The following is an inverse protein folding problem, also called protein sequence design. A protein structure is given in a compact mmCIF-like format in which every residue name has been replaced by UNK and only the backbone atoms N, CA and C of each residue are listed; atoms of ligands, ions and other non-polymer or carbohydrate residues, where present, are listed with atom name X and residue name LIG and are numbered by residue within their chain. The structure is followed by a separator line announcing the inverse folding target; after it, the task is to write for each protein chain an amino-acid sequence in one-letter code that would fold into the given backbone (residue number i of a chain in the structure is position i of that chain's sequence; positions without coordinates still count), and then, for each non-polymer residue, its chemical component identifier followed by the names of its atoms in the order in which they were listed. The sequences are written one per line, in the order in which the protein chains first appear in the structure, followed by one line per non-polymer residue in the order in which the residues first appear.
data_IF_689539847106
#
_entry.id   IF_689539847106
#
_cell.length_a   1.000
_cell.length_b   1.000
_cell.length_c   1.000
_cell.angle_alpha   90.00
_cell.angle_beta   90.00
_cell.angle_gamma   90.00
#
_symmetry.space_group_name_H-M   'P 1'
#
loop_
_entity.id
_entity.type
_entity.pdbx_description
1 polymer ?
#
# COMPACT_ATOMS: atom_id res chain seq x y z
N UNK A 1 17.50 -26.31 63.34
CA UNK A 1 17.50 -24.29 62.45
C UNK A 1 18.08 -24.50 61.12
N UNK A 2 19.91 -25.86 60.96
CA UNK A 2 20.48 -25.61 59.85
C UNK A 2 19.83 -27.20 59.22
N UNK A 3 19.00 -27.77 59.40
CA UNK A 3 18.33 -28.85 58.38
C UNK A 3 16.80 -27.89 57.62
N UNK A 4 16.37 -27.44 58.52
CA UNK A 4 15.53 -26.77 57.63
C UNK A 4 16.11 -25.48 56.95
N UNK A 5 17.05 -25.15 56.67
CA UNK A 5 17.63 -23.67 55.98
C UNK A 5 18.02 -24.61 55.03
N UNK A 6 18.96 -26.12 55.00
CA UNK A 6 19.41 -26.96 53.80
C UNK A 6 17.46 -27.55 52.90
N UNK A 7 16.75 -27.78 53.81
CA UNK A 7 15.29 -28.55 53.10
C UNK A 7 14.75 -27.00 52.48
N UNK A 8 15.04 -25.62 52.81
CA UNK A 8 14.41 -24.63 52.33
C UNK A 8 15.42 -24.24 50.87
N UNK A 9 16.81 -24.26 50.83
CA UNK A 9 17.75 -24.57 50.17
C UNK A 9 17.45 -25.77 48.89
N UNK A 10 17.36 -26.86 49.34
CA UNK A 10 16.73 -27.70 48.27
C UNK A 10 15.55 -27.40 47.30
N UNK A 11 14.65 -26.66 47.82
CA UNK A 11 13.68 -26.80 47.52
C UNK A 11 13.33 -25.45 46.40
N UNK A 12 14.44 -23.81 46.90
CA UNK A 12 14.53 -22.90 46.19
C UNK A 12 15.20 -23.98 45.32
N UNK A 13 15.97 -24.50 44.97
CA UNK A 13 17.20 -24.97 43.79
C UNK A 13 16.86 -26.08 43.27
N UNK A 14 15.15 -26.88 43.47
CA UNK A 14 14.13 -27.30 42.56
C UNK A 14 13.16 -26.67 42.15
N UNK A 15 12.56 -25.52 42.43
CA UNK A 15 11.83 -25.04 41.88
C UNK A 15 12.42 -23.58 40.57
N UNK A 16 13.91 -23.53 40.90
CA UNK A 16 14.74 -22.72 40.14
C UNK A 16 14.70 -23.72 38.45
N UNK A 17 15.40 -25.24 39.12
CA UNK A 17 15.89 -26.26 37.90
C UNK A 17 14.17 -26.14 37.12
N UNK A 18 13.01 -26.31 37.64
CA UNK A 18 12.02 -26.66 37.10
C UNK A 18 11.67 -25.29 36.25
N UNK A 19 11.93 -24.00 36.41
CA UNK A 19 11.45 -23.15 35.76
C UNK A 19 12.53 -22.81 34.52
N UNK A 20 13.65 -23.40 34.94
CA UNK A 20 14.72 -23.28 33.56
C UNK A 20 14.55 -24.43 32.89
N UNK A 21 14.50 -25.40 32.82
CA UNK A 21 13.54 -26.57 32.22
C UNK A 21 12.50 -26.23 31.66
N UNK A 22 11.41 -25.54 32.23
CA UNK A 22 10.05 -24.66 31.12
C UNK A 22 10.49 -23.58 29.94
N UNK A 23 11.74 -22.67 30.85
CA UNK A 23 12.50 -21.63 29.75
C UNK A 23 13.08 -22.50 28.80
N UNK A 24 14.20 -23.17 29.24
CA UNK A 24 14.44 -23.94 28.12
C UNK A 24 13.43 -24.67 27.35
N UNK A 25 12.50 -25.22 27.60
CA UNK A 25 11.33 -26.06 26.68
C UNK A 25 10.71 -24.93 25.59
N UNK A 26 10.34 -23.51 26.19
CA UNK A 26 10.03 -22.73 25.63
C UNK A 26 11.27 -21.98 24.77
N UNK A 27 11.67 -21.70 24.95
CA UNK A 27 12.77 -21.85 24.10
C UNK A 27 13.13 -22.07 23.19
N UNK A 28 12.97 -24.08 22.73
CA UNK A 28 13.20 -24.38 21.99
C UNK A 28 12.39 -24.46 20.70
N UNK A 29 10.96 -24.42 20.98
CA UNK A 29 9.94 -23.82 20.27
C UNK A 29 10.36 -22.74 19.49
N UNK A 30 10.72 -21.66 20.14
CA UNK A 30 11.43 -20.16 19.61
C UNK A 30 12.90 -20.54 18.73
N UNK A 31 13.59 -21.13 19.35
CA UNK A 31 14.93 -21.43 18.62
C UNK A 31 14.70 -21.97 17.02
N UNK A 32 13.66 -23.04 17.06
CA UNK A 32 13.25 -23.75 16.18
C UNK A 32 12.96 -22.55 15.01
N UNK A 33 11.82 -22.09 15.29
CA UNK A 33 11.07 -20.76 14.57
C UNK A 33 12.32 -19.55 13.88
N UNK A 34 13.07 -19.67 14.71
CA UNK A 34 13.72 -18.55 14.42
C UNK A 34 14.64 -18.83 13.81
N UNK A 35 15.60 -20.12 13.48
CA UNK A 35 15.88 -21.19 12.56
C UNK A 35 15.32 -20.88 11.25
N UNK A 36 14.36 -21.72 11.44
CA UNK A 36 13.51 -21.48 9.96
C UNK A 36 12.75 -20.17 9.38
N UNK A 37 12.76 -19.09 10.23
CA UNK A 37 12.87 -18.15 9.72
C UNK A 37 14.03 -17.49 9.30
N UNK A 38 14.94 -17.76 9.75
CA UNK A 38 16.41 -17.26 9.28
C UNK A 38 16.96 -17.77 8.18
N UNK A 39 16.60 -19.12 7.42
CA UNK A 39 16.54 -19.82 6.41
C UNK A 39 15.22 -19.02 5.43
N UNK A 40 14.53 -18.83 5.60
CA UNK A 40 13.65 -18.06 4.59
C UNK A 40 14.05 -16.78 4.56
N UNK A 41 14.47 -16.00 4.95
CA UNK A 41 15.12 -14.69 5.59
C UNK A 41 16.41 -14.64 4.24
N UNK A 42 17.22 -15.79 4.49
CA UNK A 42 18.58 -15.75 3.79
C UNK A 42 17.60 -15.95 2.28
N UNK A 43 16.57 -16.71 2.10
CA UNK A 43 16.15 -17.44 0.65
C UNK A 43 15.26 -16.05 0.06
N UNK A 44 14.99 -15.48 1.22
CA UNK A 44 14.25 -14.16 0.38
C UNK A 44 15.38 -12.92 -0.04
N UNK A 45 16.67 -12.94 0.95
CA UNK A 45 17.81 -11.95 0.56
C UNK A 45 18.18 -12.33 -0.75
N UNK A 46 18.51 -13.55 -1.26
CA UNK A 46 18.89 -14.04 -2.58
C UNK A 46 18.28 -13.39 -3.45
N UNK A 47 16.83 -13.64 -3.68
CA UNK A 47 15.97 -13.42 -4.83
C UNK A 47 15.69 -11.56 -4.58
N UNK A 48 16.05 -11.02 -3.55
CA UNK A 48 15.66 -9.65 -3.30
C UNK A 48 15.85 -8.88 -4.94
N UNK A 49 16.87 -9.06 -5.06
CA UNK A 49 17.22 -8.03 -6.29
C UNK A 49 16.26 -8.27 -7.42
N UNK A 50 16.07 -9.32 -7.75
CA UNK A 50 15.21 -9.59 -8.91
C UNK A 50 13.66 -9.31 -8.46
N UNK A 51 13.19 -9.64 -7.62
CA UNK A 51 11.80 -9.01 -6.71
C UNK A 51 11.68 -7.47 -6.68
N UNK A 52 12.55 -7.07 -6.70
CA UNK A 52 12.39 -5.77 -6.41
C UNK A 52 12.76 -4.37 -7.32
N UNK A 53 13.69 -5.36 -8.80
CA UNK A 53 13.68 -4.81 -10.09
C UNK A 53 12.04 -5.15 -10.91
N UNK A 54 10.90 -6.24 -10.52
CA UNK A 54 10.21 -6.29 -11.49
C UNK A 54 9.20 -5.44 -10.68
N UNK A 55 8.85 -5.29 -8.97
CA UNK A 55 8.34 -4.94 -8.45
C UNK A 55 8.15 -3.02 -8.91
N UNK A 56 9.38 -2.34 -8.83
CA UNK A 56 9.86 -1.10 -9.28
C UNK A 56 8.90 -0.66 -10.77
N UNK A 57 9.43 -2.02 -11.79
CA UNK A 57 8.72 -2.11 -13.23
C UNK A 57 7.20 -2.14 -13.12
N UNK A 58 6.65 -2.58 -11.79
CA UNK A 58 5.60 -2.89 -12.36
C UNK A 58 4.71 -1.24 -11.39
N UNK A 59 5.14 -1.13 -10.83
CA UNK A 59 5.04 0.41 -10.33
C UNK A 59 5.48 2.00 -11.28
N UNK A 60 6.33 1.67 -12.02
CA UNK A 60 6.07 3.12 -12.99
C UNK A 60 5.18 2.61 -13.83
N UNK A 61 5.24 1.32 -14.31
CA UNK A 61 5.06 1.07 -16.09
C UNK A 61 3.30 0.66 -16.48
N UNK A 62 3.09 -0.32 -15.45
CA UNK A 62 2.13 -1.52 -15.52
C UNK A 62 0.76 -0.75 -14.74
N UNK A 63 0.79 0.30 -14.48
CA UNK A 63 -0.70 1.26 -13.74
C UNK A 63 -1.66 0.93 -14.24
N UNK A 64 -1.20 1.33 -15.94
CA UNK A 64 -2.94 1.98 -16.48
C UNK A 64 -3.41 0.91 -17.39
N UNK A 65 -2.61 -0.46 -17.48
CA UNK A 65 -3.04 -1.87 -17.66
C UNK A 65 -3.80 -2.44 -17.58
N UNK A 66 -4.41 -3.69 -17.97
CA UNK A 66 -5.46 -4.61 -17.59
C UNK A 66 -5.15 -5.58 -16.81
N UNK A 67 -5.26 -6.54 -16.16
CA UNK A 67 -4.69 -7.54 -15.25
C UNK A 67 -3.98 -8.63 -16.37
N UNK A 68 -5.03 -9.10 -17.55
CA UNK A 68 -4.02 -10.17 -18.21
C UNK A 68 -3.05 -9.42 -19.03
N UNK A 69 -2.74 -8.42 -19.42
CA UNK A 69 -1.17 -7.36 -19.80
C UNK A 69 -0.31 -7.63 -18.88
N UNK A 70 -0.94 -7.26 -17.34
CA UNK A 70 -0.06 -7.34 -16.28
C UNK A 70 0.69 -8.84 -16.12
N UNK A 71 0.06 -9.68 -15.99
CA UNK A 71 0.52 -11.11 -15.72
C UNK A 71 1.37 -11.60 -16.80
N UNK A 72 1.12 -11.54 -18.55
CA UNK A 72 1.48 -11.71 -19.50
C UNK A 72 2.97 -10.90 -19.35
N UNK A 73 3.26 -9.59 -18.88
CA UNK A 73 4.42 -8.93 -18.81
C UNK A 73 5.17 -9.31 -17.72
N UNK A 74 4.97 -9.33 -16.46
CA UNK A 74 5.60 -9.91 -15.28
C UNK A 74 6.28 -11.37 -15.56
N UNK A 75 5.48 -11.94 -16.60
CA UNK A 75 5.83 -13.10 -16.61
C UNK A 75 7.14 -12.82 -17.45
N UNK A 76 7.17 -12.34 -18.94
CA UNK A 76 8.14 -12.09 -19.71
C UNK A 76 9.46 -11.32 -19.02
N UNK A 77 9.11 -10.65 -18.24
CA UNK A 77 9.94 -9.72 -17.45
C UNK A 77 10.99 -10.70 -16.29
N UNK A 78 10.16 -12.04 -15.61
CA UNK A 78 10.69 -13.22 -14.84
C UNK A 78 11.82 -14.11 -16.05
N UNK A 79 11.15 -14.38 -17.10
CA UNK A 79 12.24 -14.89 -18.10
C UNK A 79 13.31 -14.11 -18.24
N UNK A 80 12.99 -12.96 -18.69
CA UNK A 80 14.13 -12.34 -18.97
C UNK A 80 15.23 -12.06 -18.00
N UNK A 81 14.95 -11.86 -16.47
CA UNK A 81 15.46 -12.02 -15.30
C UNK A 81 16.31 -13.36 -15.24
N UNK A 82 15.48 -14.61 -15.89
CA UNK A 82 16.55 -15.75 -15.41
C UNK A 82 17.22 -16.14 -16.48
N UNK A 83 16.89 -15.34 -17.88
CA UNK A 83 17.43 -15.20 -19.08
C UNK A 83 19.16 -15.00 -18.24
N UNK A 84 19.37 -13.70 -17.93
CA UNK A 84 20.30 -12.79 -17.40
C UNK A 84 21.35 -13.18 -15.98
N UNK A 85 20.94 -14.47 -15.96
CA UNK A 85 21.61 -15.05 -14.61
C UNK A 85 20.84 -14.19 -13.50
N UNK A 86 19.66 -13.51 -13.02
CA UNK A 86 19.29 -12.61 -12.24
C UNK A 86 18.20 -13.56 -11.49
N UNK A 87 18.73 -13.78 -9.92
CA UNK A 87 17.70 -14.97 -9.18
C UNK A 87 16.09 -13.99 -8.81
N UNK A 88 15.29 -14.55 -9.45
CA UNK A 88 13.70 -13.79 -8.65
C UNK A 88 12.72 -14.81 -8.71
N UNK A 89 11.72 -14.37 -7.59
CA UNK A 89 10.83 -15.18 -7.57
C UNK A 89 9.60 -16.22 -8.56
N UNK A 90 9.85 -17.57 -9.13
CA UNK A 90 9.43 -18.11 -10.05
C UNK A 90 7.71 -17.46 -10.62
N UNK A 91 6.93 -17.68 -9.23
CA UNK A 91 5.60 -16.96 -9.21
C UNK A 91 5.49 -15.87 -8.24
N UNK A 92 5.84 -14.74 -9.20
CA UNK A 92 6.14 -13.16 -8.55
C UNK A 92 4.79 -12.58 -8.64
N UNK A 93 4.52 -11.85 -7.23
CA UNK A 93 3.53 -11.52 -7.01
C UNK A 93 4.13 -10.00 -6.25
N UNK A 94 3.20 -9.33 -6.92
CA UNK A 94 3.81 -7.48 -6.20
C UNK A 94 3.26 -7.79 -4.55
N UNK A 95 2.27 -8.01 -3.96
CA UNK A 95 1.73 -7.72 -3.11
C UNK A 95 2.93 -8.70 -1.74
N UNK A 96 3.74 -9.77 -2.49
CA UNK A 96 4.22 -10.39 -1.29
C UNK A 96 5.71 -9.43 -1.38
N UNK A 97 6.04 -8.39 -2.16
CA UNK A 97 7.40 -7.59 -2.40
C UNK A 97 7.33 -6.42 -1.41
N UNK A 98 6.00 -5.35 -1.61
CA UNK A 98 5.67 -4.31 -1.88
C UNK A 98 4.51 -4.14 -0.64
N UNK A 99 3.68 -5.38 -0.49
CA UNK A 99 2.67 -5.20 0.22
C UNK A 99 2.63 -5.46 1.80
N UNK A 100 2.13 -4.70 2.51
CA UNK A 100 1.67 -4.68 3.90
C UNK A 100 0.18 -5.14 4.24
N UNK A 101 0.28 -6.36 4.53
CA UNK A 101 -1.06 -7.31 4.98
C UNK A 101 -2.04 -6.08 5.86
N UNK A 102 -1.39 -5.35 7.20
CA UNK A 102 -2.35 -4.51 7.79
C UNK A 102 -2.85 -3.57 7.22
N UNK A 103 -2.11 -2.45 6.29
CA UNK A 103 -2.09 -1.62 5.20
C UNK A 103 -3.17 -1.87 4.26
N UNK A 104 -3.32 -3.42 3.90
CA UNK A 104 -3.96 -3.62 2.86
C UNK A 104 -5.68 -4.07 3.24
N UNK A 105 -5.50 -4.40 4.59
CA UNK A 105 -6.93 -4.37 5.20
C UNK A 105 -7.59 -3.26 5.21
N UNK A 106 -6.20 -2.28 5.80
CA UNK A 106 -7.62 -1.00 5.94
C UNK A 106 -7.81 -0.50 4.84
N UNK A 107 -6.89 -0.33 3.79
CA UNK A 107 -8.10 -0.29 2.13
C UNK A 107 -9.24 -0.98 1.88
N UNK A 108 -9.02 -2.35 2.17
CA UNK A 108 -10.44 -2.96 2.55
C UNK A 108 -11.63 -2.75 3.47
N UNK A 109 -10.84 -2.13 4.52
CA UNK A 109 -12.21 -1.77 5.09
C UNK A 109 -12.60 -0.61 4.83
N UNK A 110 -11.72 0.16 4.17
CA UNK A 110 -12.29 1.44 3.49
C UNK A 110 -12.88 1.68 2.11
N UNK A 111 -13.22 0.10 1.86
CA UNK A 111 -14.38 -0.11 0.49
C UNK A 111 -13.60 -0.15 -0.79
N UNK A 112 -11.91 -0.43 -0.63
CA UNK A 112 -10.83 -1.12 -1.82
C UNK A 112 -11.22 -2.54 -2.19
N UNK A 113 -11.67 -3.56 -3.02
CA UNK A 113 -11.84 -4.39 -3.01
C UNK A 113 -10.56 -5.43 -3.34
N UNK A 114 -10.88 -6.89 -2.48
CA UNK A 114 -9.98 -7.89 -2.23
C UNK A 114 -9.23 -8.41 -3.07
N UNK A 115 -9.93 -8.17 -4.43
CA UNK A 115 -8.76 -8.75 -5.37
C UNK A 115 -8.01 -7.86 -6.08
N UNK A 116 -6.55 -8.70 -6.54
CA UNK A 116 -5.50 -8.70 -7.28
C UNK A 116 -5.70 -7.94 -7.18
N UNK A 117 -6.03 -7.39 -8.79
CA UNK A 117 -5.63 -5.68 -9.28
C UNK A 117 -5.84 -4.61 -8.57
N UNK A 118 -6.86 -4.85 -7.64
CA UNK A 118 -7.21 -3.41 -6.75
C UNK A 118 -6.49 -3.12 -5.85
N UNK A 119 -5.61 -4.69 -5.38
CA UNK A 119 -4.68 -4.78 -4.11
C UNK A 119 -3.38 -3.95 -4.84
N UNK A 120 -3.22 -4.23 -6.29
CA UNK A 120 -1.61 -4.11 -6.69
C UNK A 120 -2.37 -2.66 -6.71
N UNK A 121 -3.26 -2.08 -7.04
CA UNK A 121 -3.21 -1.05 -7.52
C UNK A 121 -3.57 0.38 -6.36
N UNK A 122 -3.97 -0.07 -5.18
CA UNK A 122 -3.47 0.20 -4.30
C UNK A 122 -1.81 0.34 -3.24
N UNK A 123 -1.19 -0.74 -3.73
CA UNK A 123 0.59 -0.48 -3.67
C UNK A 123 0.88 0.61 -4.43
N UNK A 124 0.68 0.46 -5.80
CA UNK A 124 1.45 1.01 -6.62
C UNK A 124 0.78 3.08 -5.80
N UNK A 125 0.25 3.25 -5.89
CA UNK A 125 -0.97 4.82 -5.16
C UNK A 125 0.36 4.69 -3.97
N UNK A 126 0.47 3.62 -2.97
CA UNK A 126 1.17 4.03 -1.77
C UNK A 126 2.63 4.42 -2.37
N UNK A 127 3.16 3.30 -3.02
CA UNK A 127 4.89 3.69 -3.59
C UNK A 127 5.08 4.37 -4.64
N UNK A 128 3.95 4.75 -4.80
CA UNK A 128 4.39 5.67 -6.31
C UNK A 128 4.82 7.12 -5.98
N UNK A 129 6.02 7.73 -6.72
CA UNK A 129 6.37 9.21 -6.63
C UNK A 129 5.61 10.20 -6.80
N UNK A 130 4.83 10.04 -8.09
CA UNK A 130 4.19 10.61 -8.44
C UNK A 130 2.98 10.45 -8.52
N UNK A 131 1.97 11.66 -8.36
CA UNK A 131 0.64 11.52 -7.83
C UNK A 131 -0.49 10.52 -9.01
N UNK A 132 -1.13 9.72 -8.20
CA UNK A 132 -1.95 8.69 -8.94
C UNK A 132 -3.58 9.96 -9.90
N UNK A 133 -3.28 9.23 -11.01
CA UNK A 133 -4.52 9.92 -11.76
C UNK A 133 -5.00 8.36 -12.12
N UNK A 134 -6.02 7.85 -11.28
CA UNK A 134 -6.95 6.67 -11.75
C UNK A 134 -8.28 7.26 -12.25
N UNK A 135 -8.20 6.53 -13.44
CA UNK A 135 -9.11 5.48 -14.16
C UNK A 135 -10.16 4.97 -13.83
N UNK A 136 -11.32 6.16 -13.09
CA UNK A 136 -12.35 5.29 -12.55
C UNK A 136 -14.06 5.41 -12.61
N UNK A 137 -14.69 5.02 -14.35
CA UNK A 137 -15.27 4.76 -14.41
C UNK A 137 -16.76 4.88 -13.53
N UNK A 138 -16.70 3.87 -12.54
CA UNK A 138 -17.43 3.40 -11.32
C UNK A 138 -17.43 4.03 -9.98
N UNK A 139 -16.70 5.35 -9.76
CA UNK A 139 -16.61 5.44 -8.54
C UNK A 139 -15.43 4.75 -7.85
N UNK A 140 -15.05 3.26 -7.73
CA UNK A 140 -14.69 2.83 -7.13
C UNK A 140 -13.86 3.25 -6.29
N UNK A 141 -12.06 3.89 -6.63
CA UNK A 141 -11.28 4.49 -6.09
C UNK A 141 -11.68 5.78 -5.70
N UNK A 142 -12.83 6.10 -6.21
CA UNK A 142 -12.94 7.97 -5.53
C UNK A 142 -13.63 7.79 -4.45
N UNK A 143 -14.60 6.66 -4.01
CA UNK A 143 -15.20 5.55 -2.67
C UNK A 143 -13.60 5.99 -1.48
N UNK A 144 -13.37 4.87 -2.11
CA UNK A 144 -11.80 4.28 -1.39
C UNK A 144 -11.24 5.37 -0.95
N UNK A 145 -10.57 6.12 -1.89
CA UNK A 145 -9.92 7.22 -1.44
C UNK A 145 -10.61 8.27 -0.02
N UNK A 146 -11.98 8.58 -0.32
CA UNK A 146 -12.31 9.49 0.38
C UNK A 146 -12.53 8.79 1.38
N UNK A 147 -13.20 7.65 1.64
CA UNK A 147 -12.65 6.75 3.32
C UNK A 147 -11.58 6.75 3.67
N UNK A 148 -10.42 6.06 3.12
CA UNK A 148 -9.33 6.23 3.83
C UNK A 148 -8.71 7.36 4.25
N UNK A 149 -8.81 8.64 3.35
CA UNK A 149 -8.57 9.60 4.14
C UNK A 149 -9.33 10.93 4.74
N UNK A 150 -10.36 10.17 5.50
CA UNK A 150 -11.62 10.67 5.86
C UNK A 150 -11.00 11.38 7.43
N UNK A 151 -10.22 10.68 7.99
CA UNK A 151 -9.61 11.02 9.31
C UNK A 151 -9.02 12.01 8.87
N UNK A 152 -8.39 12.36 8.01
CA UNK A 152 -7.00 13.13 7.46
C UNK A 152 -7.91 14.67 7.15
N UNK A 153 -9.21 14.40 6.94
CA UNK A 153 -10.15 16.10 6.28
C UNK A 153 -9.60 16.22 4.60
N UNK A 154 -9.81 15.01 4.32
CA UNK A 154 -9.98 15.13 2.33
C UNK A 154 -10.68 16.35 2.38
N UNK A 155 -9.93 17.11 1.69
CA UNK A 155 -10.72 18.36 0.53
C UNK A 155 -10.63 17.75 -0.72
N UNK A 156 -12.43 17.60 -0.87
CA UNK A 156 -13.06 17.53 -2.16
C UNK A 156 -12.78 18.78 -3.50
N UNK A 157 -12.40 18.21 -4.81
CA UNK A 157 -12.51 19.71 -5.98
C UNK A 157 -12.43 19.07 -7.25
N UNK A 158 -13.34 20.12 -7.71
CA UNK A 158 -13.18 19.88 -9.38
C UNK A 158 -12.73 21.17 -9.82
N UNK A 159 -12.12 21.35 -11.01
CA UNK A 159 -12.04 22.19 -11.63
C UNK A 159 -12.79 22.77 -12.33
N UNK A 160 -13.88 22.88 -12.60
CA UNK A 160 -15.39 23.42 -12.39
C UNK A 160 -15.64 24.75 -11.46
N UNK A 161 -15.04 24.41 -10.40
CA UNK A 161 -15.39 25.40 -9.19
C UNK A 161 -14.89 26.65 -8.98
N UNK A 162 -14.84 27.58 -8.84
CA UNK A 162 -14.18 29.01 -9.37
C UNK A 162 -13.39 29.08 -7.90
N UNK A 163 -13.10 28.33 -6.59
CA UNK A 163 -12.66 28.43 -5.31
C UNK A 163 -11.80 27.34 -5.55
N UNK A 164 -11.37 26.55 -6.43
CA UNK A 164 -10.63 25.24 -6.33
C UNK A 164 -9.19 25.76 -5.77
N UNK A 165 -8.35 26.72 -6.67
CA UNK A 165 -7.08 26.84 -6.64
C UNK A 165 -7.12 27.51 -5.19
N UNK A 166 -7.96 28.54 -4.60
CA UNK A 166 -7.67 28.85 -3.27
C UNK A 166 -7.72 27.62 -2.46
N UNK A 167 -9.05 26.45 -2.23
CA UNK A 167 -9.26 25.33 -1.43
C UNK A 167 -7.49 24.60 -1.54
N UNK A 168 -7.30 24.86 -2.72
CA UNK A 168 -5.51 23.68 -2.84
C UNK A 168 -4.86 24.23 -2.28
N UNK A 169 -4.37 25.94 -2.03
CA UNK A 169 -3.39 26.49 -1.36
C UNK A 169 -3.40 26.19 -0.13
N UNK A 170 -4.58 26.13 0.30
CA UNK A 170 -4.58 25.79 2.03
C UNK A 170 -4.43 24.50 2.39
N UNK A 171 -4.70 23.74 1.55
CA UNK A 171 -4.64 21.82 1.55
C UNK A 171 -3.12 22.04 1.63
N UNK A 172 -2.08 22.78 0.49
CA UNK A 172 -0.72 22.55 0.39
C UNK A 172 -0.02 23.02 2.00
N UNK A 173 -0.61 24.23 2.10
CA UNK A 173 -0.06 24.55 3.50
C UNK A 173 -0.34 23.80 4.61
N UNK A 174 -1.42 23.22 4.79
CA UNK A 174 -1.80 22.46 6.24
C UNK A 174 -1.80 21.27 5.77
N UNK A 175 -0.86 20.15 4.76
CA UNK A 175 -0.46 19.22 4.83
C UNK A 175 -1.88 18.58 4.42
N UNK A 176 -3.33 19.14 4.14
CA UNK A 176 -4.40 17.81 4.33
C UNK A 176 -4.24 17.22 2.58
N UNK A 177 -4.97 15.92 2.69
CA UNK A 177 -5.15 15.55 1.35
C UNK A 177 -6.01 15.72 0.73
N UNK A 178 -5.63 15.94 -0.92
CA UNK A 178 -7.13 16.36 -1.96
C UNK A 178 -7.19 15.56 -3.12
N UNK A 179 -8.42 15.39 -3.52
CA UNK A 179 -9.02 14.38 -4.09
C UNK A 179 -9.61 15.94 -5.36
N UNK A 180 -9.07 15.33 -6.39
CA UNK A 180 -9.73 16.41 -7.86
C UNK A 180 -10.24 15.22 -8.46
N UNK A 181 -12.16 15.65 -8.97
CA UNK A 181 -12.59 14.70 -9.20
C UNK A 181 -12.92 15.11 -10.48
N UNK A 182 -12.94 14.14 -11.50
CA UNK A 182 -13.85 14.43 -12.76
C UNK A 182 -13.04 15.15 -13.81
N UNK A 183 -11.52 14.25 -13.66
CA UNK A 183 -10.80 15.31 -14.45
C UNK A 183 -10.69 15.10 -16.15
N UNK A 184 -10.87 15.64 -16.67
CA UNK A 184 -11.01 15.47 -18.19
C UNK A 184 -9.52 15.01 -19.18
N UNK A 185 -9.05 15.16 -20.31
CA UNK A 185 -7.79 14.88 -20.57
C UNK A 185 -7.60 16.10 -20.71
N UNK A 186 -7.72 17.40 -20.15
CA UNK A 186 -7.00 18.69 -19.73
C UNK A 186 -6.74 19.19 -18.47
N UNK A 187 -5.54 18.94 -18.08
CA UNK A 187 -5.21 19.28 -16.91
C UNK A 187 -5.22 21.35 -16.93
N UNK A 188 -5.11 21.82 -15.92
CA UNK A 188 -5.28 22.99 -15.79
C UNK A 188 -3.66 23.44 -15.41
N UNK A 189 -2.95 24.06 -16.53
CA UNK A 189 -1.50 24.42 -15.99
C UNK A 189 -1.29 24.80 -14.70
N UNK A 190 -1.82 25.41 -14.03
CA UNK A 190 -1.69 26.33 -12.53
C UNK A 190 -0.91 24.92 -11.31
N UNK A 191 -1.98 23.60 -11.85
CA UNK A 191 -1.67 21.95 -11.11
C UNK A 191 0.10 22.05 -11.60
N UNK A 192 0.90 22.12 -12.60
CA UNK A 192 2.25 22.28 -13.07
C UNK A 192 3.00 21.73 -12.28
N UNK A 193 3.11 23.32 -11.17
CA UNK A 193 4.25 23.08 -10.01
C UNK A 193 3.70 21.54 -9.06
N UNK A 194 2.58 21.28 -8.87
CA UNK A 194 2.34 20.32 -7.57
C UNK A 194 2.63 19.09 -8.22
N UNK A 195 2.33 18.91 -9.36
CA UNK A 195 2.08 17.77 -10.34
C UNK A 195 3.84 17.57 -10.23
N UNK A 196 4.28 18.02 -10.25
CA UNK A 196 6.22 18.18 -10.67
C UNK A 196 6.60 18.25 -9.32
N UNK A 197 5.82 18.90 -8.60
CA UNK A 197 6.65 19.23 -6.85
C UNK A 197 7.78 19.81 -7.23
N UNK A 198 7.69 21.04 -8.06
CA UNK A 198 8.77 21.95 -8.00
C UNK A 198 8.47 22.87 -6.62
N UNK A 199 8.61 21.79 -5.78
CA UNK A 199 8.99 22.95 -4.25
C UNK A 199 10.82 23.56 -3.92
N UNK A 200 10.95 24.84 -3.28
CA UNK A 200 12.26 25.72 -3.64
C UNK A 200 11.95 26.24 -2.25
N UNK A 201 13.10 26.21 -1.66
CA UNK A 201 13.34 27.35 0.09
C UNK A 201 13.10 28.37 -0.70
N UNK A 202 12.09 29.32 0.66
CA UNK A 202 12.10 30.60 0.33
C UNK A 202 12.20 31.06 1.78
N UNK A 203 12.64 31.97 2.65
CA UNK A 203 12.86 32.50 3.36
C UNK A 203 12.68 31.35 4.90
N UNK A 204 13.37 30.29 4.48
CA UNK A 204 14.36 29.42 4.97
C UNK A 204 12.52 28.20 5.15
N UNK A 205 11.61 28.74 5.06
CA UNK A 205 11.00 27.22 4.65
C UNK A 205 10.85 26.59 3.35
N UNK A 206 10.02 25.91 2.71
CA UNK A 206 9.87 24.90 1.82
C UNK A 206 8.77 25.57 1.21
N UNK A 207 8.71 25.59 0.14
CA UNK A 207 7.42 26.61 -0.56
C UNK A 207 7.24 26.72 -2.15
N UNK A 208 6.28 26.24 -2.89
CA UNK A 208 5.68 26.32 -3.52
C UNK A 208 5.20 27.20 -4.70
N UNK A 209 5.13 27.39 -5.67
CA UNK A 209 4.51 28.34 -6.73
C UNK A 209 3.51 28.21 -7.07
N UNK A 210 1.99 28.32 -7.04
CA UNK A 210 0.63 28.26 -7.26
C UNK A 210 0.29 29.54 -8.07
N UNK A 211 -0.02 29.05 -9.46
CA UNK A 211 -0.07 30.88 -10.22
C UNK A 211 0.91 32.00 -9.88
N UNK A 212 0.61 32.61 -9.36
CA UNK A 212 1.05 33.78 -8.88
C UNK A 212 1.48 33.79 -7.38
N UNK A 213 1.12 32.78 -6.48
CA UNK A 213 1.00 32.84 -4.93
C UNK A 213 2.22 31.49 -4.88
N UNK A 214 2.82 32.42 -3.70
CA UNK A 214 4.18 31.43 -2.87
C UNK A 214 3.25 30.89 -2.08
N UNK A 215 3.21 29.23 -1.66
CA UNK A 215 2.55 29.05 -0.76
C UNK A 215 3.55 28.07 0.01
N UNK A 216 3.57 27.99 1.79
CA UNK A 216 4.15 27.37 2.15
C UNK A 216 3.91 25.70 1.88
N UNK A 217 4.67 24.65 1.49
CA UNK A 217 4.75 23.20 1.36
C UNK A 217 4.44 22.72 2.84
N UNK A 218 3.73 21.64 2.75
CA UNK A 218 3.66 20.83 3.81
C UNK A 218 4.23 19.52 3.09
N UNK A 219 5.13 18.26 3.79
CA UNK A 219 4.95 17.36 3.21
C UNK A 219 4.32 16.01 3.59
N UNK A 220 3.40 16.23 4.03
CA UNK A 220 2.06 15.39 4.38
C UNK A 220 1.42 15.88 3.76
N UNK A 221 1.05 16.60 2.40
CA UNK A 221 0.23 17.12 1.47
C UNK A 221 0.55 15.55 0.44
N UNK A 222 -0.80 15.39 0.25
CA UNK A 222 -1.06 14.21 -0.93
C UNK A 222 -1.99 14.35 -1.71
N UNK A 223 -1.74 14.28 -3.16
CA UNK A 223 -3.19 14.30 -4.01
C UNK A 223 -3.15 13.46 -5.16
N UNK A 224 -4.48 13.08 -4.95
CA UNK A 224 -5.27 12.31 -5.79
C UNK A 224 -6.08 13.06 -6.63
N UNK A 225 -6.18 12.21 -8.11
CA UNK A 225 -6.66 12.46 -9.01
C UNK A 225 -8.14 11.52 -9.78
N UNK A 226 -9.16 11.84 -10.10
CA UNK A 226 -9.93 10.73 -10.49
C UNK A 226 -10.73 11.33 -11.98
N UNK A 227 -10.48 10.64 -13.10
CA UNK A 227 -11.78 10.16 -14.38
C UNK A 227 -12.73 9.21 -13.98
N UNK A 228 -13.40 10.12 -15.21
CA UNK A 228 -15.24 9.07 -15.35
C UNK A 228 -14.64 8.56 -16.79
N UNK A 229 -13.62 8.92 -17.96
CA UNK A 229 -13.69 8.74 -18.77
C UNK A 229 -12.95 7.11 -18.60
N UNK A 230 -13.52 6.68 -19.73
CA UNK A 230 -13.30 5.22 -19.68
C UNK A 230 -12.05 4.47 -20.68
N UNK A 231 -11.92 5.76 -21.41
CA UNK A 231 -10.44 5.70 -22.21
C UNK A 231 -10.23 7.45 -23.13
N UNK A 232 -9.89 8.11 -21.97
CA UNK A 232 -9.15 8.52 -21.62
C UNK A 232 -7.71 9.06 -23.12
N UNK A 233 -7.88 9.80 -23.75
CA UNK A 233 -6.54 10.04 -24.31
C UNK A 233 -5.46 11.84 -24.22
N UNK A 234 -4.72 11.05 -22.94
CA UNK A 234 -4.27 12.04 -22.63
C UNK A 234 -2.86 12.48 -22.98
N UNK A 235 -2.53 13.23 -23.19
CA UNK A 235 -1.04 13.79 -24.13
C UNK A 235 -0.18 13.14 -23.33
N UNK A 236 1.25 13.26 -23.97
CA UNK A 236 2.02 12.29 -23.28
C UNK A 236 2.91 13.26 -22.13
N UNK A 237 2.72 14.39 -22.12
CA UNK A 237 3.14 15.47 -21.35
C UNK A 237 2.21 14.86 -19.64
N UNK A 238 1.20 15.03 -19.68
CA UNK A 238 0.16 14.90 -18.86
C UNK A 238 0.98 13.13 -17.84
N UNK A 239 1.33 12.14 -19.01
CA UNK A 239 1.64 10.88 -18.45
C UNK A 239 3.30 10.65 -17.84
N UNK A 240 3.72 11.39 -18.47
CA UNK A 240 5.08 11.85 -17.43
C UNK A 240 4.82 12.58 -16.18
N UNK A 241 4.22 13.34 -16.03
CA UNK A 241 4.01 14.44 -14.40
C UNK A 241 2.88 13.35 -13.74
N UNK A 242 2.22 12.10 -14.07
CA UNK A 242 1.35 11.46 -13.64
C UNK A 242 1.29 10.31 -13.28
N UNK A 243 1.37 9.12 -12.13
CA UNK A 243 1.25 7.59 -11.84
C UNK A 243 -0.38 6.86 -12.77
N UNK A 244 -0.70 7.16 -13.90
CA UNK A 244 -1.17 6.53 -14.66
C UNK A 244 -2.27 5.04 -13.85
N UNK A 245 -3.47 4.86 -13.20
CA UNK A 245 -4.04 3.60 -12.88
C UNK A 245 -5.08 3.42 -13.69
N UNK A 246 -5.37 2.53 -13.81
CA UNK A 246 -6.94 1.87 -14.52
C UNK A 246 -7.48 1.07 -13.30
N UNK A 247 -8.59 1.91 -12.84
CA UNK A 247 -9.39 1.34 -12.08
C UNK A 247 -10.84 0.65 -12.14
N UNK A 248 -10.82 0.44 -13.84
CA UNK A 248 -11.73 -0.05 -14.31
C UNK A 248 -12.24 -0.91 -14.31
N UNK A 249 -13.41 -1.63 -13.40
CA UNK A 249 -13.61 -3.22 -13.18
C UNK A 249 -13.73 -4.20 -14.46
N UNK A 250 -12.86 -4.85 -14.21
CA UNK A 250 -12.64 -5.71 -15.37
C UNK A 250 -13.87 -7.29 -14.78
N UNK A 251 -14.75 -7.75 -15.70
CA UNK A 251 -15.78 -9.06 -15.46
C UNK A 251 -14.90 -10.04 -14.62
N UNK A 252 -13.79 -10.38 -14.44
CA UNK A 252 -13.79 -11.66 -13.41
C UNK A 252 -13.45 -10.39 -12.28
N UNK A 253 -12.81 -9.53 -12.30
CA UNK A 253 -13.05 -8.42 -11.05
C UNK A 253 -14.36 -8.45 -10.08
N UNK A 254 -15.51 -8.33 -11.00
CA UNK A 254 -16.43 -8.09 -10.42
C UNK A 254 -17.06 -9.57 -9.84
N UNK A 255 -16.60 -10.71 -10.53
CA UNK A 255 -16.73 -11.98 -10.13
C UNK A 255 -15.87 -12.48 -8.60
N UNK A 256 -14.79 -11.83 -8.38
CA UNK A 256 -14.45 -12.09 -7.26
C UNK A 256 -14.82 -11.22 -6.22
N UNK A 257 -15.59 -9.64 -6.80
CA UNK A 257 -16.31 -9.03 -5.54
C UNK A 257 -17.54 -9.54 -5.47
N UNK A 258 -18.24 -10.07 -6.38
CA UNK A 258 -19.22 -10.70 -5.82
C UNK A 258 -19.68 -12.30 -5.05
N UNK A 259 -18.23 -12.86 -5.51
CA UNK A 259 -18.09 -14.02 -4.70
C UNK A 259 -17.74 -13.67 -3.40
N UNK A 260 -17.06 -12.52 -3.10
CA UNK A 260 -16.66 -12.06 -1.82
C UNK A 260 -17.94 -12.10 -0.92
N UNK A 261 -19.32 -11.22 -1.49
CA UNK A 261 -19.86 -10.76 -0.90
C UNK A 261 -20.78 -11.71 -0.51
N UNK A 262 -20.77 -12.51 -1.78
CA UNK A 262 -21.42 -13.73 -1.44
C UNK A 262 -21.05 -14.54 -0.43
N UNK A 263 -19.79 -15.05 0.21
CA UNK A 263 -18.85 -15.53 1.31
C UNK A 263 -19.51 -14.83 2.09
N UNK A 264 -19.20 -13.70 2.46
CA UNK A 264 -19.52 -12.90 3.56
C UNK A 264 -20.47 -12.89 4.57
N UNK A 265 -22.23 -13.40 3.44
CA UNK A 265 -23.63 -13.33 3.70
C UNK A 265 -23.85 -14.86 3.92
N UNK A 266 -23.07 -15.92 3.32
CA UNK A 266 -23.56 -17.24 3.47
C UNK A 266 -22.70 -17.72 5.03
N UNK A 267 -21.28 -17.07 5.13
CA UNK A 267 -20.20 -17.85 6.23
C UNK A 267 -20.34 -16.88 6.97
N UNK A 268 -20.68 -16.12 7.62
CA UNK A 268 -20.19 -14.75 8.54
C UNK A 268 -19.18 -15.61 9.37
N UNK A 269 -19.58 -16.76 9.80
CA UNK A 269 -18.74 -17.41 10.61
C UNK A 269 -17.12 -17.14 10.09
N UNK A 270 -17.08 -17.88 9.57
CA UNK A 270 -15.09 -17.69 8.69
C UNK A 270 -14.76 -16.69 8.53
N UNK A 271 -15.45 -15.56 7.84
CA UNK A 271 -15.34 -14.56 7.98
C UNK A 271 -14.67 -13.46 8.96
N UNK A 272 -15.53 -13.72 9.81
CA UNK A 272 -15.31 -13.38 11.11
C UNK A 272 -14.03 -14.19 11.95
N UNK A 273 -14.12 -14.92 11.98
CA UNK A 273 -12.59 -15.61 11.89
C UNK A 273 -11.49 -15.33 11.22
N UNK A 274 -11.33 -15.00 9.96
CA UNK A 274 -10.90 -14.73 9.11
C UNK A 274 -10.42 -13.17 9.57
N UNK A 275 -10.77 -12.75 10.12
CA UNK A 275 -10.97 -11.12 10.47
C UNK A 275 -10.07 -11.37 11.98
N UNK A 276 -10.45 -11.60 13.07
CA UNK A 276 -10.09 -12.06 14.05
C UNK A 276 -8.54 -12.65 13.85
N UNK A 277 -7.97 -13.72 13.33
CA UNK A 277 -6.55 -14.45 12.96
C UNK A 277 -5.76 -12.94 12.26
N UNK A 278 -6.58 -12.36 11.21
CA UNK A 278 -5.32 -11.14 10.74
C UNK A 278 -5.06 -9.99 11.71
N UNK A 279 -6.39 -9.53 13.15
CA UNK A 279 -6.20 -8.53 13.80
C UNK A 279 -4.85 -9.23 14.79
N UNK A 280 -4.65 -10.36 15.44
CA UNK A 280 -4.32 -10.93 16.31
C UNK A 280 -2.69 -11.49 15.64
N UNK A 281 -2.58 -12.02 13.85
CA UNK A 281 -1.31 -11.47 13.66
C UNK A 281 -0.69 -10.44 13.34
N UNK A 282 -1.58 -8.87 13.41
CA UNK A 282 -1.24 -7.42 13.10
C UNK A 282 -0.92 -6.94 14.68
N UNK A 283 -1.21 -7.29 15.80
CA UNK A 283 -1.16 -7.27 16.98
C UNK A 283 0.11 -7.76 17.40
N UNK A 284 0.10 -9.52 17.12
CA UNK A 284 1.44 -10.21 17.42
C UNK A 284 2.97 -9.50 17.21
N UNK A 285 2.45 -9.16 15.59
CA UNK A 285 3.75 -8.43 14.52
C UNK A 285 3.82 -7.00 15.35
N UNK A 286 3.30 -6.50 16.10
CA UNK A 286 3.78 -5.39 16.83
C UNK A 286 4.23 -5.28 18.81
N UNK A 287 3.64 -6.37 19.03
CA UNK A 287 4.30 -7.00 20.10
C UNK A 287 5.10 -7.99 20.61
N UNK A 288 6.54 -8.10 18.96
CA UNK A 288 7.73 -8.38 19.33
C UNK A 288 8.49 -7.65 18.36
#
# INVERSE_FOLDING_TARGET
MEFQVMSDQVTDCETKLKRAEDLIGGLGGEYTRWSQTAKELGDKYYRLTGDVLIASGIVAYLGPFTTPFRVQQIKEWVQLCSEKAMICSSDFQLRDVLGDPVLIRSWNIAGLPADAFSIDNGIIITNARRWPLMIDPQDQANKWIKNMEKENNISIIRLTERDYVRILENAIQFGQPVLLENVEEKLDAILEPVLLKQTFKHAGALCIKLGDTVVEYNNNFRLYITTKLRNPHYLPEIAVRVTLLNFMITPSGLEDQLLGIVVAKERPDLESEKNALIVQSATNKKCV
#
